data_IF_794274102090
#
_entry.id   IF_794274102090
#
_cell.length_a   1.000
_cell.length_b   1.000
_cell.length_c   1.000
_cell.angle_alpha   90.00
_cell.angle_beta   90.00
_cell.angle_gamma   90.00
#
_symmetry.space_group_name_H-M   'P 1'
#
loop_
_entity.id
_entity.type
_entity.pdbx_description
1 polymer ?
#
# COMPACT_ATOMS: atom_id res chain seq x y z
N UNK A 1 6.46 2.35 -22.42
CA UNK A 1 5.58 1.23 -20.65
C UNK A 1 6.76 1.43 -19.87
N UNK A 2 5.75 0.98 -19.06
CA UNK A 2 6.37 0.09 -17.92
C UNK A 2 5.42 -1.18 -17.52
N UNK A 3 6.37 -2.17 -16.80
CA UNK A 3 6.15 -3.48 -16.26
C UNK A 3 5.42 -3.46 -14.94
N UNK A 4 4.12 -3.53 -14.34
CA UNK A 4 3.74 -4.09 -13.41
C UNK A 4 3.85 -5.18 -12.87
N UNK A 5 4.63 -5.01 -11.12
CA UNK A 5 4.66 -6.26 -11.07
C UNK A 5 4.05 -6.81 -9.92
N UNK A 6 3.25 -7.57 -9.64
CA UNK A 6 2.85 -8.51 -7.95
C UNK A 6 3.94 -9.39 -8.15
N UNK A 7 4.74 -8.60 -7.17
CA UNK A 7 6.20 -9.52 -6.86
C UNK A 7 6.28 -10.70 -5.91
N UNK A 8 5.26 -11.21 -5.98
CA UNK A 8 5.48 -12.89 -5.45
C UNK A 8 5.72 -14.12 -5.84
N UNK A 9 6.63 -15.10 -5.66
CA UNK A 9 6.71 -16.21 -6.19
C UNK A 9 5.49 -17.21 -5.46
N UNK A 10 5.17 -18.04 -6.40
CA UNK A 10 3.97 -19.09 -5.54
C UNK A 10 4.49 -20.75 -6.08
N UNK A 11 5.00 -20.63 -5.76
CA UNK A 11 6.03 -22.00 -5.22
C UNK A 11 5.35 -22.44 -4.09
N UNK A 12 4.78 -23.68 -3.80
CA UNK A 12 4.17 -24.04 -2.75
C UNK A 12 4.76 -24.59 -1.61
N UNK A 13 6.57 -24.62 -1.97
CA UNK A 13 7.48 -25.05 -1.04
C UNK A 13 8.14 -23.57 -0.27
N UNK A 14 7.61 -21.92 -0.58
CA UNK A 14 7.92 -21.34 -0.07
C UNK A 14 6.80 -20.37 0.55
N UNK A 15 7.24 -20.38 1.86
CA UNK A 15 5.90 -19.89 3.19
C UNK A 15 5.99 -18.18 2.28
N UNK A 16 4.56 -18.05 2.61
CA UNK A 16 3.76 -17.16 2.04
C UNK A 16 4.46 -15.58 3.12
N UNK A 17 5.23 -15.85 3.66
CA UNK A 17 6.23 -14.47 4.43
C UNK A 17 7.22 -13.81 3.25
N UNK A 18 7.58 -14.85 2.95
CA UNK A 18 8.76 -15.24 2.19
C UNK A 18 9.18 -15.25 0.67
N UNK A 19 7.87 -15.40 0.26
CA UNK A 19 7.50 -15.07 -1.38
C UNK A 19 7.83 -13.76 -2.45
N UNK A 20 7.54 -12.47 -1.47
CA UNK A 20 8.66 -11.22 -1.86
C UNK A 20 9.57 -11.18 -2.01
N UNK A 21 10.44 -11.59 -1.27
CA UNK A 21 11.80 -11.80 -0.85
C UNK A 21 12.53 -12.46 -1.92
N UNK A 22 11.57 -13.97 -2.16
CA UNK A 22 12.19 -14.80 -2.65
C UNK A 22 12.27 -14.56 -4.73
N UNK A 23 11.13 -13.56 -4.75
CA UNK A 23 10.76 -13.04 -5.95
C UNK A 23 11.79 -12.12 -6.52
N UNK A 24 12.31 -10.96 -5.39
CA UNK A 24 13.29 -10.23 -5.36
C UNK A 24 14.23 -10.69 -5.79
N UNK A 25 14.68 -11.58 -5.79
CA UNK A 25 15.92 -12.30 -5.89
C UNK A 25 16.14 -13.20 -7.22
N UNK A 26 14.99 -14.04 -6.99
CA UNK A 26 15.16 -15.03 -7.99
C UNK A 26 14.94 -14.36 -9.91
N UNK A 27 13.63 -13.47 -9.66
CA UNK A 27 12.86 -13.29 -10.52
C UNK A 27 13.33 -11.76 -11.07
N UNK A 28 13.03 -10.77 -10.16
CA UNK A 28 13.01 -9.07 -10.05
C UNK A 28 14.55 -8.82 -10.77
N UNK A 29 15.42 -9.76 -9.75
CA UNK A 29 16.90 -8.54 -9.86
C UNK A 29 17.38 -9.24 -11.45
N UNK A 30 17.71 -10.70 -11.99
CA UNK A 30 17.83 -11.03 -13.15
C UNK A 30 16.68 -10.05 -14.12
N UNK A 31 15.55 -10.03 -14.04
CA UNK A 31 15.03 -9.21 -15.27
C UNK A 31 15.08 -8.11 -15.20
N UNK A 32 15.27 -7.26 -14.48
CA UNK A 32 16.44 -5.81 -14.17
C UNK A 32 17.24 -5.88 -15.35
N UNK A 33 18.43 -6.53 -14.55
CA UNK A 33 19.88 -6.81 -15.50
C UNK A 33 19.38 -7.44 -16.68
N UNK A 34 18.64 -8.22 -17.30
CA UNK A 34 18.62 -8.69 -19.01
C UNK A 34 17.83 -7.39 -19.68
N UNK A 35 16.77 -6.67 -19.11
CA UNK A 35 16.27 -5.30 -19.70
C UNK A 35 16.43 -4.07 -19.35
N UNK A 36 17.78 -3.19 -19.44
CA UNK A 36 18.32 -2.18 -19.12
C UNK A 36 17.77 -1.18 -19.68
N UNK A 37 16.85 -1.24 -20.09
CA UNK A 37 15.79 -0.10 -20.65
C UNK A 37 14.38 -0.32 -20.45
N UNK A 38 13.73 -1.25 -19.36
CA UNK A 38 12.70 -1.49 -19.37
C UNK A 38 12.62 -0.91 -18.24
N UNK A 39 11.01 -0.13 -17.85
CA UNK A 39 10.93 0.45 -16.55
C UNK A 39 9.80 -0.13 -15.93
N UNK A 40 10.37 -0.48 -14.68
CA UNK A 40 9.54 -1.79 -13.63
C UNK A 40 9.37 -1.13 -12.42
N UNK A 41 7.60 -0.90 -12.18
CA UNK A 41 7.20 -1.00 -10.81
C UNK A 41 7.12 -2.33 -10.12
N UNK A 42 7.73 -2.63 -8.94
CA UNK A 42 7.55 -3.48 -7.99
C UNK A 42 6.28 -2.85 -7.31
N UNK A 43 5.07 -3.29 -7.42
CA UNK A 43 3.90 -3.47 -6.71
C UNK A 43 3.70 -3.32 -5.70
N UNK A 44 3.14 -2.42 -4.86
CA UNK A 44 2.49 -2.75 -3.27
C UNK A 44 3.54 -3.64 -2.16
N UNK A 45 4.74 -2.62 -2.32
CA UNK A 45 6.28 -3.66 -1.71
C UNK A 45 5.76 -3.57 -0.27
N UNK A 46 6.67 -5.05 0.15
CA UNK A 46 5.62 -5.22 1.79
C UNK A 46 6.99 -5.52 2.56
N UNK A 47 8.37 -5.70 2.15
CA UNK A 47 9.34 -6.22 2.78
C UNK A 47 10.62 -5.28 3.00
N UNK A 48 11.20 -5.32 3.69
CA UNK A 48 12.78 -4.71 3.78
C UNK A 48 13.64 -4.84 2.86
N UNK A 49 13.27 -6.06 2.38
CA UNK A 49 14.85 -6.74 1.25
C UNK A 49 13.80 -5.98 0.20
N UNK A 50 12.81 -5.60 -0.46
CA UNK A 50 12.14 -5.23 -1.51
C UNK A 50 12.55 -3.87 -1.11
N UNK A 51 12.58 -3.15 -0.51
CA UNK A 51 12.84 -1.28 0.09
C UNK A 51 14.38 -1.32 -0.58
N UNK A 52 15.31 -2.64 -0.10
CA UNK A 52 16.59 -2.27 -0.34
C UNK A 52 16.69 -2.58 -1.78
N UNK A 53 16.04 -3.55 -2.07
CA UNK A 53 16.10 -3.71 -3.73
C UNK A 53 15.96 -2.95 -4.63
N UNK A 54 14.82 -1.61 -4.47
CA UNK A 54 14.47 -0.55 -5.39
C UNK A 54 15.23 0.56 -4.80
N UNK A 55 15.76 0.72 -3.54
CA UNK A 55 16.81 1.70 -3.30
C UNK A 55 18.49 0.86 -4.03
N UNK A 56 18.89 0.37 -4.31
CA UNK A 56 20.17 -0.38 -4.70
C UNK A 56 19.99 -0.69 -6.20
N UNK A 57 18.70 -0.30 -6.94
CA UNK A 57 18.16 -0.15 -7.83
C UNK A 57 18.38 0.78 -8.90
N UNK A 58 18.54 0.56 -10.51
CA UNK A 58 18.88 1.88 -11.22
C UNK A 58 17.57 2.70 -11.40
N UNK A 59 17.71 4.41 -11.72
CA UNK A 59 16.17 5.23 -11.62
C UNK A 59 14.86 4.37 -12.34
N UNK A 60 15.00 3.21 -13.21
CA UNK A 60 13.63 2.68 -14.05
C UNK A 60 12.89 1.81 -12.97
N UNK A 61 13.44 1.52 -11.89
CA UNK A 61 12.95 0.68 -10.86
C UNK A 61 12.48 1.24 -10.35
N UNK A 62 10.90 0.83 -9.68
CA UNK A 62 10.34 1.69 -8.65
C UNK A 62 9.43 0.78 -7.82
N UNK A 63 8.78 1.34 -7.02
CA UNK A 63 7.31 0.57 -5.56
C UNK A 63 6.61 1.86 -5.74
N UNK A 64 5.22 0.98 -5.68
CA UNK A 64 4.11 1.45 -5.39
C UNK A 64 4.29 0.97 -3.78
N UNK A 65 3.38 2.29 -2.27
CA UNK A 65 3.30 1.61 -1.27
C UNK A 65 2.15 1.65 -0.69
N UNK A 66 1.74 0.81 -0.45
CA UNK A 66 0.05 0.85 0.30
C UNK A 66 0.24 1.52 1.42
N UNK A 67 -1.20 2.45 1.80
CA UNK A 67 -1.70 2.97 3.03
C UNK A 67 -1.58 1.59 4.53
N UNK A 68 -1.98 0.46 4.09
CA UNK A 68 -2.16 -0.35 4.94
C UNK A 68 -1.10 -0.92 5.60
N UNK A 69 -0.03 -1.61 4.58
CA UNK A 69 1.21 -1.52 4.64
C UNK A 69 2.50 -0.50 5.85
N UNK A 70 1.51 0.60 5.48
CA UNK A 70 2.37 1.84 6.26
C UNK A 70 1.57 1.70 7.68
N UNK A 71 0.72 1.87 7.84
CA UNK A 71 -0.28 1.60 8.82
C UNK A 71 -0.06 0.55 10.62
N UNK A 72 0.17 -1.08 9.70
CA UNK A 72 0.18 -2.03 10.27
C UNK A 72 1.25 -3.21 9.41
N UNK A 73 1.49 -4.08 10.72
CA UNK A 73 2.34 -4.84 10.73
C UNK A 73 1.38 -6.56 10.53
N UNK A 74 1.81 -7.28 10.72
CA UNK A 74 0.98 -9.00 10.88
C UNK A 74 0.32 -9.23 11.82
N UNK A 75 0.81 -8.53 12.95
CA UNK A 75 0.41 -8.67 14.76
C UNK A 75 -1.46 -8.07 13.95
N UNK A 76 -1.88 -7.21 13.42
CA UNK A 76 -3.18 -6.20 13.04
C UNK A 76 -4.06 -7.88 12.48
N UNK A 77 -3.54 -8.57 11.70
CA UNK A 77 -3.99 -10.30 10.96
C UNK A 77 -4.43 -11.21 12.23
N UNK A 78 -3.91 -10.65 13.80
CA UNK A 78 -4.46 -11.50 15.03
C UNK A 78 -4.87 -11.06 15.88
N UNK A 79 -4.42 -9.74 16.21
CA UNK A 79 -5.42 -8.49 17.59
C UNK A 79 -6.56 -9.22 17.49
N UNK A 80 -7.02 -9.78 19.11
CA UNK A 80 -7.66 -10.35 19.61
C UNK A 80 -8.81 -11.18 18.98
N UNK A 81 -8.31 -11.70 17.74
CA UNK A 81 -8.40 -13.34 17.17
C UNK A 81 -8.05 -12.75 15.56
N UNK A 82 -8.73 -13.81 14.67
CA UNK A 82 -8.13 -13.52 13.32
C UNK A 82 -9.42 -12.60 12.62
N UNK A 83 -8.52 -11.29 11.86
CA UNK A 83 -9.24 -10.41 11.27
C UNK A 83 -9.08 -10.59 9.71
N UNK A 84 -9.84 -11.36 9.09
CA UNK A 84 -10.51 -11.40 7.73
C UNK A 84 -9.63 -10.59 6.20
N UNK A 85 -10.64 -9.02 7.64
CA UNK A 85 -10.46 -7.71 6.80
C UNK A 85 -9.23 -6.66 6.80
N UNK A 86 -8.46 -7.68 7.17
CA UNK A 86 -6.80 -7.17 7.27
C UNK A 86 -5.94 -8.26 6.39
N UNK A 87 -6.80 -9.15 5.80
CA UNK A 87 -5.84 -9.80 4.53
C UNK A 87 -5.92 -9.37 3.72
N UNK A 88 -4.61 -9.40 2.82
CA UNK A 88 -4.35 -8.95 1.38
C UNK A 88 -3.32 -9.55 1.30
N UNK A 89 -2.81 -9.81 -0.29
CA UNK A 89 -1.33 -10.10 -1.04
C UNK A 89 -0.64 -9.02 -1.62
N UNK A 90 0.59 -8.87 -1.43
CA UNK A 90 1.11 -9.71 -0.73
C UNK A 90 0.95 -9.21 1.27
N UNK A 91 1.07 -10.40 2.02
CA UNK A 91 0.65 -10.54 3.45
C UNK A 91 1.51 -9.35 4.11
N UNK A 92 0.44 -9.14 5.13
CA UNK A 92 1.14 -7.95 5.97
C UNK A 92 2.63 -8.82 6.65
N UNK A 93 3.37 -7.76 6.93
CA UNK A 93 4.41 -8.52 7.25
C UNK A 93 4.85 -8.32 8.84
N UNK A 94 6.17 -8.18 9.05
CA UNK A 94 6.90 -8.29 10.55
C UNK A 94 6.88 -6.47 10.32
N UNK A 95 7.42 -6.25 12.05
CA UNK A 95 7.24 -4.84 12.22
C UNK A 95 8.72 -4.07 11.56
N UNK A 96 9.59 -5.22 11.52
CA UNK A 96 10.91 -4.58 10.83
C UNK A 96 10.75 -4.24 9.08
N UNK A 97 9.95 -4.48 8.15
CA UNK A 97 9.14 -4.49 7.45
C UNK A 97 8.54 -3.32 7.16
N UNK A 98 7.77 -3.03 7.86
CA UNK A 98 6.83 -1.95 8.15
C UNK A 98 7.21 -0.66 8.26
N UNK A 99 8.94 -1.04 8.97
CA UNK A 99 9.51 0.46 9.20
C UNK A 99 10.15 0.63 8.31
N UNK A 100 10.95 -0.31 7.41
CA UNK A 100 11.12 -0.13 6.54
C UNK A 100 11.04 0.68 5.05
N UNK A 101 9.45 -0.02 5.47
CA UNK A 101 8.83 0.89 4.73
C UNK A 101 8.32 2.70 5.09
N UNK A 102 8.24 2.50 6.28
CA UNK A 102 8.02 4.10 6.77
C UNK A 102 9.26 5.00 6.54
N UNK A 103 10.54 4.40 6.84
CA UNK A 103 11.76 5.01 6.71
C UNK A 103 12.09 5.57 4.77
N UNK A 104 11.79 4.38 4.12
CA UNK A 104 11.83 5.05 2.74
C UNK A 104 10.85 5.98 2.20
N UNK A 105 9.69 6.07 2.68
CA UNK A 105 8.58 7.38 2.57
C UNK A 105 8.93 8.74 3.28
N UNK A 106 9.66 8.64 4.31
CA UNK A 106 9.90 9.42 5.49
C UNK A 106 11.06 10.15 4.70
N UNK A 107 11.97 9.71 4.07
CA UNK A 107 13.32 9.93 3.97
C UNK A 107 13.08 10.87 1.88
N UNK A 108 11.26 10.82 1.38
CA UNK A 108 10.90 11.45 0.82
C UNK A 108 11.54 10.67 -0.64
N UNK A 109 12.15 9.55 -0.24
CA UNK A 109 12.87 8.56 -1.84
C UNK A 109 11.92 8.49 -3.15
N UNK A 110 12.25 8.89 -4.09
CA UNK A 110 11.71 9.68 -5.37
C UNK A 110 11.17 8.25 -5.93
N UNK A 111 11.60 7.20 -5.87
CA UNK A 111 10.74 5.84 -6.65
C UNK A 111 10.30 4.95 -5.85
N UNK A 112 9.14 5.65 -4.86
CA UNK A 112 8.44 5.28 -3.74
C UNK A 112 7.21 6.11 -3.79
N UNK A 113 6.17 5.62 -4.59
CA UNK A 113 4.77 6.67 -4.50
C UNK A 113 3.18 5.61 -4.14
N UNK A 114 2.61 6.30 -4.14
CA UNK A 114 1.60 5.95 -3.53
C UNK A 114 0.61 4.60 -4.96
N UNK A 115 -0.07 4.26 -4.04
CA UNK A 115 -0.67 2.92 -5.00
C UNK A 115 -1.28 2.27 -3.78
N UNK A 116 -2.86 2.66 -3.93
CA UNK A 116 -3.36 1.94 -3.16
C UNK A 116 -3.85 0.67 -2.17
N UNK A 117 -3.91 0.06 -3.72
CA UNK A 117 -4.39 -1.33 -3.74
C UNK A 117 -5.66 -1.46 -3.07
N UNK A 118 -6.11 -0.90 -3.46
CA UNK A 118 -7.53 -0.48 -2.57
C UNK A 118 -8.93 -1.78 -3.58
N UNK A 119 -8.69 -3.05 -2.96
CA UNK A 119 -8.99 -4.28 -3.64
C UNK A 119 -10.88 -4.33 -2.73
N UNK A 120 -11.58 -3.87 -2.74
CA UNK A 120 -12.66 -4.22 -2.04
C UNK A 120 -13.18 -6.05 -2.36
N UNK A 121 -14.26 -6.29 -1.61
CA UNK A 121 -14.65 -7.46 -1.33
C UNK A 121 -15.73 -7.53 -0.64
N UNK A 122 -16.90 -7.93 -1.27
CA UNK A 122 -17.98 -8.27 -0.46
C UNK A 122 -17.55 -8.89 1.13
N UNK A 123 -18.41 -8.27 2.19
CA UNK A 123 -18.24 -9.20 3.25
C UNK A 123 -18.25 -10.70 3.35
N UNK A 124 -18.96 -11.10 2.75
CA UNK A 124 -19.54 -13.10 2.99
C UNK A 124 -17.86 -13.29 2.28
N UNK A 125 -17.34 -12.64 0.94
CA UNK A 125 -16.00 -13.45 0.75
C UNK A 125 -15.17 -12.95 1.44
N UNK A 126 -15.02 -12.14 2.22
CA UNK A 126 -14.04 -12.15 3.66
C UNK A 126 -13.71 -13.08 4.94
N UNK A 127 -15.42 -13.24 4.98
CA UNK A 127 -15.56 -13.76 6.26
C UNK A 127 -16.30 -15.48 5.63
N UNK A 128 -15.26 -15.70 5.29
CA UNK A 128 -15.43 -17.80 4.92
C UNK A 128 -14.66 -18.46 5.14
N UNK A 129 -14.74 -19.86 5.10
CA UNK A 129 -13.53 -20.88 5.09
C UNK A 129 -12.70 -20.54 4.05
N UNK A 130 -12.28 -20.04 2.91
CA UNK A 130 -11.18 -19.37 2.42
C UNK A 130 -11.76 -17.81 2.05
N UNK A 131 -11.49 -17.13 3.15
CA UNK A 131 -11.43 -15.87 2.65
C UNK A 131 -10.81 -14.76 1.40
N UNK A 132 -11.54 -14.27 0.69
CA UNK A 132 -9.73 -13.44 0.10
C UNK A 132 -9.59 -12.13 0.29
N UNK A 133 -8.36 -12.23 -0.70
CA UNK A 133 -6.97 -11.12 -0.01
C UNK A 133 -7.56 -9.77 -1.16
N UNK A 134 -7.61 -9.22 -0.11
CA UNK A 134 -7.50 -7.46 0.04
C UNK A 134 -8.10 -6.38 0.45
N UNK A 135 -7.84 -5.18 0.76
CA UNK A 135 -7.76 -4.37 1.98
C UNK A 135 -8.81 -3.29 1.46
N UNK A 136 -10.27 -2.65 1.75
CA UNK A 136 -10.78 -1.12 0.90
C UNK A 136 -10.16 -0.37 1.66
N UNK A 137 -9.47 0.43 0.68
CA UNK A 137 -9.17 2.15 1.56
C UNK A 137 -9.31 3.11 0.46
N UNK A 138 -9.83 2.54 -0.39
CA UNK A 138 -10.38 4.07 -1.21
C UNK A 138 -11.43 4.95 -0.74
N UNK A 139 -12.12 4.68 0.28
CA UNK A 139 -12.94 5.45 0.81
C UNK A 139 -12.24 6.81 1.36
N UNK A 140 -10.94 6.46 2.26
CA UNK A 140 -9.91 7.45 3.01
C UNK A 140 -8.65 7.54 2.60
N UNK A 141 -8.09 7.40 1.41
CA UNK A 141 -6.82 6.59 1.03
C UNK A 141 -6.02 8.50 1.49
N UNK A 142 -6.08 9.07 0.81
CA UNK A 142 -5.56 9.81 1.30
C UNK A 142 -5.19 10.73 2.79
N UNK A 143 -6.36 10.57 3.62
CA UNK A 143 -6.30 10.67 5.10
C UNK A 143 -5.62 9.47 5.85
N UNK A 144 -5.56 7.84 5.15
CA UNK A 144 -4.86 7.26 5.67
C UNK A 144 -3.49 7.35 5.35
N UNK A 145 -3.15 7.85 4.14
CA UNK A 145 -1.72 7.96 4.17
C UNK A 145 -1.03 9.42 5.16
N UNK A 146 -2.22 10.10 5.09
CA UNK A 146 -1.78 11.53 6.07
C UNK A 146 -1.33 10.80 7.64
N UNK A 147 -2.47 10.19 7.96
CA UNK A 147 -2.22 9.56 9.22
C UNK A 147 -0.74 8.82 9.50
N UNK A 148 -0.32 7.97 8.70
CA UNK A 148 0.75 6.96 8.50
C UNK A 148 2.46 8.24 8.43
N UNK A 149 2.00 9.15 7.36
CA UNK A 149 3.16 10.19 7.68
C UNK A 149 3.23 11.01 8.57
N UNK A 150 2.22 11.44 9.37
CA UNK A 150 1.94 12.10 10.82
C UNK A 150 2.59 11.10 11.59
N UNK A 151 2.64 10.44 11.59
CA UNK A 151 3.17 9.44 12.88
C UNK A 151 4.50 8.57 12.40
N UNK A 152 5.24 9.01 11.26
CA UNK A 152 6.11 8.81 10.58
C UNK A 152 7.16 10.32 10.79
N UNK A 153 6.23 11.56 11.56
CA UNK A 153 7.02 12.86 11.38
C UNK A 153 7.72 13.85 10.05
N UNK A 154 6.76 12.67 8.79
CA UNK A 154 7.34 13.43 7.71
C UNK A 154 6.04 13.77 6.79
N UNK A 155 4.68 14.09 7.37
CA UNK A 155 3.50 15.13 6.95
C UNK A 155 4.24 15.74 5.32
N UNK A 156 5.50 16.71 5.86
CA UNK A 156 5.61 17.19 4.53
C UNK A 156 5.95 16.51 3.07
N UNK A 157 6.52 15.11 3.44
CA UNK A 157 6.81 14.67 2.13
C UNK A 157 5.39 14.10 1.51
N UNK A 158 4.29 14.26 2.32
CA UNK A 158 3.18 13.66 1.55
C UNK A 158 2.76 13.97 0.19
N UNK A 159 3.42 14.89 -0.20
CA UNK A 159 2.74 15.34 -1.38
C UNK A 159 3.35 15.08 -2.86
N UNK A 160 4.68 14.81 -2.29
CA UNK A 160 6.04 14.47 -3.43
C UNK A 160 5.49 12.94 -3.12
N UNK A 161 5.06 12.15 -2.20
CA UNK A 161 5.00 10.62 -2.85
C UNK A 161 3.57 10.78 -2.77
N UNK A 162 2.28 11.65 -2.80
CA UNK A 162 1.10 11.34 -3.59
C UNK A 162 0.72 11.96 -5.09
N UNK A 163 1.78 12.84 -5.45
CA UNK A 163 1.28 13.75 -6.57
C UNK A 163 2.52 13.73 -7.53
N UNK A 164 3.81 13.90 -6.83
CA UNK A 164 5.13 14.03 -7.68
C UNK A 164 5.35 12.72 -8.62
N UNK A 165 6.05 12.13 -7.38
CA UNK A 165 7.34 10.89 -8.00
C UNK A 165 6.58 10.00 -9.02
N UNK A 166 5.44 9.52 -8.71
CA UNK A 166 4.30 8.38 -9.62
C UNK A 166 4.36 9.31 -11.16
N UNK A 167 3.62 10.62 -11.45
CA UNK A 167 3.89 11.22 -12.46
C UNK A 167 5.13 11.42 -13.54
N UNK A 168 6.55 11.56 -12.64
CA UNK A 168 7.84 12.09 -12.45
C UNK A 168 8.57 10.56 -13.52
N UNK A 169 8.09 9.29 -12.55
CA UNK A 169 8.63 7.88 -13.37
C UNK A 169 7.57 7.77 -14.35
N UNK A 170 6.59 7.86 -14.69
CA UNK A 170 6.04 7.33 -15.73
C UNK A 170 5.88 8.46 -16.78
N UNK A 171 6.52 9.43 -16.45
CA UNK A 171 6.76 10.66 -17.64
C UNK A 171 5.38 11.42 -17.99
N UNK A 172 4.80 11.78 -17.42
CA UNK A 172 2.86 11.94 -17.18
C UNK A 172 2.99 13.50 -16.47
N UNK A 173 2.35 14.37 -16.95
CA UNK A 173 2.40 15.65 -16.38
C UNK A 173 2.07 15.71 -14.60
N UNK A 174 2.49 16.66 -14.39
CA UNK A 174 2.05 16.39 -12.95
C UNK A 174 0.64 16.99 -12.80
N UNK A 175 -0.32 17.34 -11.80
CA UNK A 175 -1.56 17.83 -11.83
C UNK A 175 -1.39 19.00 -11.26
N UNK A 176 -2.49 20.02 -11.55
CA UNK A 176 -2.11 21.62 -11.51
C UNK A 176 -2.66 22.15 -10.44
N UNK A 177 -4.15 21.18 -10.11
CA UNK A 177 -5.24 21.24 -8.78
C UNK A 177 -4.53 21.24 -7.86
N UNK A 178 -5.01 21.36 -6.79
CA UNK A 178 -5.08 21.27 -4.77
C UNK A 178 -5.73 20.12 -4.69
N UNK A 179 -5.83 19.70 -3.59
CA UNK A 179 -6.76 19.49 -2.35
C UNK A 179 -6.59 19.63 -1.21
N UNK A 180 -7.05 19.72 -0.37
CA UNK A 180 -6.64 20.50 1.37
C UNK A 180 -7.03 19.27 2.21
N UNK A 181 -6.28 18.44 3.02
CA UNK A 181 -6.39 18.14 4.24
C UNK A 181 -6.34 18.25 5.29
N UNK A 182 -7.94 18.45 5.69
CA UNK A 182 -8.01 19.34 7.67
C UNK A 182 -7.33 17.78 8.65
N UNK A 183 -7.24 18.54 9.35
CA UNK A 183 -7.08 17.66 10.51
C UNK A 183 -8.47 17.58 11.78
N UNK A 184 -9.33 16.91 11.15
CA UNK A 184 -10.28 16.72 11.59
C UNK A 184 -10.66 15.41 11.71
N UNK A 185 -10.40 14.62 12.93
CA UNK A 185 -11.30 13.69 13.31
C UNK A 185 -12.72 13.20 13.11
N UNK A 186 -13.00 12.16 11.80
CA UNK A 186 -14.03 11.66 11.75
C UNK A 186 -14.22 10.23 11.53
N UNK A 187 -15.25 9.74 11.97
CA UNK A 187 -15.35 8.10 12.33
C UNK A 187 -16.03 7.50 10.84
N UNK A 188 -15.48 6.62 10.71
CA UNK A 188 -15.86 5.34 9.48
C UNK A 188 -16.80 4.98 9.67
N UNK A 189 -17.60 4.57 8.56
CA UNK A 189 -18.87 4.03 8.81
C UNK A 189 -18.27 2.34 9.00
N UNK A 190 -19.05 1.28 9.42
CA UNK A 190 -18.73 0.37 9.82
C UNK A 190 -18.61 -0.79 8.53
N UNK A 191 -19.47 -0.44 7.59
CA UNK A 191 -19.52 -0.87 5.97
C UNK A 191 -20.20 -0.10 5.32
N UNK A 192 -19.84 -0.28 3.85
CA UNK A 192 -20.48 0.37 2.63
C UNK A 192 -21.41 -0.40 1.58
N UNK A 193 -22.12 0.51 1.14
CA UNK A 193 -23.30 -0.49 0.65
C UNK A 193 -24.34 -1.09 1.44
N UNK A 194 -25.22 -2.28 0.94
CA UNK A 194 -25.86 -2.88 1.68
C UNK A 194 -26.17 -4.06 1.38
N UNK A 195 -26.82 -5.29 2.09
CA UNK A 195 -26.95 -6.51 1.45
C UNK A 195 -25.76 -7.26 1.78
N UNK A 196 -25.82 -8.34 0.26
CA UNK A 196 -25.00 -9.28 0.09
C UNK A 196 -23.40 -8.24 -0.45
N UNK A 197 -23.65 -6.86 -1.19
CA UNK A 197 -22.74 -6.45 -1.46
C UNK A 197 -22.19 -5.65 -1.13
N UNK A 198 -22.51 -5.13 -0.03
CA UNK A 198 -21.76 -4.93 1.36
C UNK A 198 -19.77 -5.15 1.66
N UNK A 199 -19.14 -4.01 1.70
CA UNK A 199 -18.26 -3.60 1.86
C UNK A 199 -17.57 -3.35 3.30
N UNK A 200 -16.76 -4.11 3.90
CA UNK A 200 -15.87 -3.42 5.23
C UNK A 200 -14.72 -3.10 4.76
N UNK A 201 -14.66 -1.30 5.03
CA UNK A 201 -13.27 -0.71 4.89
C UNK A 201 -12.11 -0.53 5.64
N UNK A 202 -11.13 -0.13 5.88
CA UNK A 202 -10.26 -0.37 6.94
C UNK A 202 -10.66 1.10 7.61
N UNK A 203 -10.56 0.20 8.97
CA UNK A 203 -10.98 1.37 10.22
C UNK A 203 -12.15 1.38 10.01
N UNK A 204 -12.86 0.65 9.59
CA UNK A 204 -14.86 0.26 9.91
C UNK A 204 -15.22 0.26 11.04
N UNK A 205 -15.76 1.74 11.63
CA UNK A 205 -16.36 1.85 12.96
C UNK A 205 -15.38 2.57 13.75
N UNK A 206 -14.09 2.69 13.38
CA UNK A 206 -12.55 3.77 14.23
C UNK A 206 -12.61 5.20 13.71
N UNK A 207 -12.10 5.79 14.34
CA UNK A 207 -11.56 7.25 13.93
C UNK A 207 -10.72 7.05 12.94
N UNK A 208 -10.72 8.24 11.70
CA UNK A 208 -9.05 8.73 11.04
C UNK A 208 -9.44 10.03 11.09
N UNK A 209 -8.17 10.52 11.71
CA UNK A 209 -7.55 11.76 12.50
C UNK A 209 -7.67 12.97 11.40
N UNK A 210 -7.73 12.41 9.79
CA UNK A 210 -7.86 13.66 8.65
C UNK A 210 -9.13 13.24 7.55
N UNK A 211 -9.06 14.56 7.02
CA UNK A 211 -10.51 14.24 6.62
C UNK A 211 -9.81 15.62 5.41
N UNK A 212 -10.69 15.00 3.99
CA UNK A 212 -10.51 15.32 2.85
C UNK A 212 -11.45 16.56 2.61
N UNK A 213 -11.18 18.11 2.22
CA UNK A 213 -11.83 19.35 2.49
C UNK A 213 -12.67 19.11 1.17
N UNK A 214 -14.72 19.12 1.29
CA UNK A 214 -15.19 19.03 0.13
C UNK A 214 -15.46 17.60 -0.29
N UNK A 215 -14.81 16.88 0.40
CA UNK A 215 -15.46 15.23 0.34
C UNK A 215 -16.69 15.30 0.76
N UNK A 216 -17.95 15.20 0.03
CA UNK A 216 -19.33 14.94 0.97
C UNK A 216 -19.46 13.47 1.09
N UNK A 217 -19.53 12.63 2.03
CA UNK A 217 -19.52 11.74 2.30
C UNK A 217 -20.83 10.80 1.32
N UNK A 218 -20.82 9.90 0.70
CA UNK A 218 -21.37 9.04 0.03
C UNK A 218 -21.31 7.85 0.38
#
# INVERSE_FOLDING_TARGET
LALLVHGEVTDPDVDVFDREAVFVERELAPLVERHPRLRVVLEHVTTAEGVDFVRAAPPRVAATVTAHHLLMNRNALFEGGLRPHHYCLPVLKRERHRRALLEAVAEGHPRFFLGTDSAPHPARAKESACGCAGIYTAHAALELYAEAFEEAGALDRLEAFAALHGPDFHGLPRNSGTVTLVREPWTVPAAYGEGPERVVPLRAGATVRWRLAGGSGM
#
